data_IF_175822907844
#
_entry.id   IF_175822907844
#
_cell.length_a   1.000
_cell.length_b   1.000
_cell.length_c   1.000
_cell.angle_alpha   90.00
_cell.angle_beta   90.00
_cell.angle_gamma   90.00
#
_symmetry.space_group_name_H-M   'P 1'
#
loop_
_entity.id
_entity.type
_entity.pdbx_description
1 polymer ?
#
# COMPACT_ATOMS: atom_id res chain seq x y z
N UNK A 1 -15.16 -26.52 -22.78
CA UNK A 1 -14.81 -24.50 -22.75
C UNK A 1 -15.34 -24.15 -21.71
N UNK A 2 -15.24 -24.57 -20.24
CA UNK A 2 -15.35 -24.09 -19.44
C UNK A 2 -14.04 -24.40 -18.41
N UNK A 3 -13.91 -23.41 -17.67
CA UNK A 3 -12.45 -23.29 -16.84
C UNK A 3 -11.09 -22.07 -17.16
N UNK A 4 -11.84 -20.90 -17.69
CA UNK A 4 -10.92 -19.47 -17.88
C UNK A 4 -12.42 -18.25 -17.11
N UNK A 5 -12.32 -18.97 -16.07
CA UNK A 5 -13.12 -17.73 -15.03
C UNK A 5 -12.71 -17.99 -13.40
N UNK A 6 -11.62 -18.40 -13.19
CA UNK A 6 -11.17 -18.77 -11.75
C UNK A 6 -9.70 -17.85 -11.78
N UNK A 7 -10.16 -16.58 -10.77
CA UNK A 7 -9.13 -15.78 -10.48
C UNK A 7 -8.80 -14.51 -11.44
N UNK A 8 -9.74 -13.85 -11.25
CA UNK A 8 -10.18 -12.36 -11.37
C UNK A 8 -10.33 -12.45 -9.86
N UNK A 9 -9.37 -12.16 -8.86
CA UNK A 9 -9.52 -11.96 -7.48
C UNK A 9 -9.73 -10.50 -7.28
N UNK A 10 -11.11 -10.48 -6.81
CA UNK A 10 -12.19 -9.48 -6.47
C UNK A 10 -11.77 -8.49 -5.43
N UNK A 11 -10.98 -7.34 -5.76
CA UNK A 11 -10.63 -6.38 -4.81
C UNK A 11 -11.88 -5.96 -3.79
N UNK A 12 -11.22 -5.78 -2.33
CA UNK A 12 -12.47 -5.92 -1.28
C UNK A 12 -12.96 -4.41 -1.68
N UNK A 13 -14.34 -4.80 -1.52
CA UNK A 13 -15.23 -3.30 -1.35
C UNK A 13 -15.11 -2.90 0.14
N UNK A 14 -14.73 -3.51 1.38
CA UNK A 14 -14.80 -3.89 2.66
C UNK A 14 -13.74 -4.78 3.58
N UNK A 15 -13.57 -3.85 4.38
CA UNK A 15 -12.53 -4.47 5.22
C UNK A 15 -13.17 -5.62 6.53
N UNK A 16 -12.33 -6.68 6.66
CA UNK A 16 -12.51 -7.52 7.64
C UNK A 16 -12.35 -6.82 8.81
N UNK A 17 -13.44 -6.82 9.82
CA UNK A 17 -12.80 -6.61 11.27
C UNK A 17 -14.18 -5.82 11.84
N UNK A 18 -13.97 -6.14 13.58
CA UNK A 18 -15.12 -5.86 14.29
C UNK A 18 -15.01 -4.22 14.77
N UNK A 19 -13.68 -3.71 14.49
CA UNK A 19 -13.33 -2.59 14.81
C UNK A 19 -12.36 -1.80 14.12
N UNK A 20 -11.92 -0.82 13.88
CA UNK A 20 -10.84 0.09 13.19
C UNK A 20 -9.59 -0.56 13.25
N UNK A 21 -8.80 -1.36 14.15
CA UNK A 21 -7.61 -2.00 14.41
C UNK A 21 -7.96 -3.20 13.53
N UNK A 22 -8.72 -4.08 14.06
CA UNK A 22 -8.98 -5.38 12.88
C UNK A 22 -9.03 -4.92 11.37
N UNK A 23 -9.96 -4.14 11.49
CA UNK A 23 -9.84 -3.38 9.84
C UNK A 23 -8.50 -2.95 9.13
N UNK A 24 -8.05 -2.19 9.96
CA UNK A 24 -6.16 -1.58 9.52
C UNK A 24 -5.66 -3.15 9.87
N UNK A 25 -5.88 -3.98 10.33
CA UNK A 25 -4.70 -5.37 10.54
C UNK A 25 -5.28 -6.36 9.42
N UNK A 26 -6.38 -6.17 8.68
CA UNK A 26 -6.81 -6.98 7.32
C UNK A 26 -6.66 -6.20 6.36
N UNK A 27 -6.96 -5.08 6.61
CA UNK A 27 -5.99 -4.14 5.40
C UNK A 27 -4.52 -4.56 5.02
N UNK A 28 -3.58 -4.74 5.89
CA UNK A 28 -2.22 -4.93 6.43
C UNK A 28 -1.67 -6.49 5.73
N UNK A 29 -2.60 -6.58 5.57
CA UNK A 29 -2.56 -8.92 4.68
C UNK A 29 -3.20 -8.54 2.99
N UNK A 30 -3.44 -7.36 3.03
CA UNK A 30 -3.49 -7.38 1.32
C UNK A 30 -2.24 -7.21 0.78
N UNK A 31 -1.49 -7.64 -0.44
CA UNK A 31 -1.01 -7.61 -1.30
C UNK A 31 -0.18 -6.09 -1.65
N UNK A 32 0.45 -5.77 -2.14
CA UNK A 32 1.55 -4.11 -1.58
C UNK A 32 0.26 -3.28 -2.64
N UNK A 33 -0.01 -4.09 -4.08
CA UNK A 33 -0.98 -2.95 -5.04
C UNK A 33 -2.32 -2.96 -4.35
N UNK A 34 -2.79 -4.14 -3.37
CA UNK A 34 -4.19 -4.12 -2.87
C UNK A 34 -3.87 -2.79 -1.92
N UNK A 35 -3.15 -2.88 -1.41
CA UNK A 35 -2.90 -1.92 -0.04
C UNK A 35 -2.84 -0.19 -0.32
N UNK A 36 -2.11 -0.10 -1.27
CA UNK A 36 -2.15 1.31 -2.09
C UNK A 36 -3.05 1.69 -2.89
N UNK A 37 -3.49 0.68 -3.57
CA UNK A 37 -5.29 1.09 -4.32
C UNK A 37 -6.09 1.63 -3.03
N UNK A 38 -6.37 0.53 -2.26
CA UNK A 38 -7.13 1.17 -0.97
C UNK A 38 -6.60 2.34 -0.58
N UNK A 39 -5.41 2.69 -0.32
CA UNK A 39 -4.64 4.07 0.05
C UNK A 39 -4.87 5.27 -0.73
N UNK A 40 -4.94 5.06 -2.05
CA UNK A 40 -5.35 6.19 -3.37
C UNK A 40 -6.62 6.20 -3.19
N UNK A 41 -7.59 5.11 -3.36
CA UNK A 41 -8.61 5.10 -3.31
C UNK A 41 -9.29 6.48 -1.86
N UNK A 42 -8.47 6.29 -1.05
CA UNK A 42 -9.28 6.58 0.21
C UNK A 42 -8.47 8.36 0.77
N UNK A 43 -8.11 8.78 -0.15
CA UNK A 43 -7.15 9.90 -0.41
C UNK A 43 -7.11 10.31 -1.87
N UNK A 44 -7.52 10.19 -2.74
CA UNK A 44 -7.68 10.52 -3.97
C UNK A 44 -7.91 11.95 -4.41
N UNK A 45 -8.86 12.90 -4.20
CA UNK A 45 -9.15 13.96 -4.24
C UNK A 45 -8.89 15.06 -2.95
N UNK A 46 -8.55 14.71 -1.84
CA UNK A 46 -8.83 15.14 -0.40
C UNK A 46 -8.65 14.01 0.62
N UNK A 47 -7.78 14.70 1.52
CA UNK A 47 -7.35 14.20 2.82
C UNK A 47 -5.88 14.27 3.40
N UNK A 48 -5.26 14.82 2.35
CA UNK A 48 -4.03 15.74 3.31
C UNK A 48 -4.01 16.78 4.08
N UNK A 49 -3.05 16.25 5.10
CA UNK A 49 -2.99 17.66 5.71
C UNK A 49 -3.23 19.11 5.30
N UNK A 50 -2.79 19.41 4.30
CA UNK A 50 -2.70 20.63 3.64
C UNK A 50 -4.21 21.11 2.90
N UNK A 51 -5.14 19.89 2.96
CA UNK A 51 -6.34 19.98 2.14
C UNK A 51 -6.37 19.51 1.07
N UNK A 52 -5.32 19.31 0.22
CA UNK A 52 -4.92 18.55 -0.94
C UNK A 52 -5.34 16.53 -0.91
N UNK A 53 -5.32 16.03 -1.87
CA UNK A 53 -5.63 14.90 -2.47
C UNK A 53 -4.38 13.77 -2.89
N UNK A 54 -3.89 12.76 -3.28
CA UNK A 54 -3.06 11.92 -3.89
C UNK A 54 -2.78 11.96 -5.46
N UNK A 55 -3.77 12.58 -5.84
CA UNK A 55 -4.12 12.22 -7.40
C UNK A 55 -2.20 12.65 -8.27
N UNK A 56 -1.54 13.61 -7.83
CA UNK A 56 -0.53 14.05 -7.92
C UNK A 56 0.92 13.34 -7.53
N UNK A 57 0.42 12.37 -6.46
CA UNK A 57 1.70 11.42 -5.72
C UNK A 57 1.20 10.06 -6.06
N UNK A 58 0.00 9.58 -7.39
CA UNK A 58 0.01 8.63 -7.47
C UNK A 58 1.08 7.23 -8.42
N UNK A 59 1.82 8.14 -8.89
CA UNK A 59 3.43 7.97 -9.40
C UNK A 59 3.90 7.21 -8.08
N UNK A 60 4.49 8.53 -7.30
CA UNK A 60 5.37 8.12 -6.36
C UNK A 60 4.65 6.69 -5.89
N UNK A 61 3.51 6.91 -5.40
CA UNK A 61 3.11 5.48 -5.08
C UNK A 61 3.15 3.90 -5.65
N UNK A 62 3.08 3.55 -6.68
CA UNK A 62 3.66 3.19 -7.66
C UNK A 62 5.12 2.31 -7.50
N UNK A 63 5.67 3.62 -7.10
CA UNK A 63 7.67 3.51 -7.00
C UNK A 63 7.99 2.64 -5.77
N UNK A 64 6.65 3.05 -4.83
CA UNK A 64 7.13 2.39 -3.17
C UNK A 64 6.16 0.72 -4.16
N UNK A 65 5.30 0.48 -4.07
CA UNK A 65 4.58 -0.99 -4.35
C UNK A 65 5.79 -1.54 -4.96
N UNK A 66 6.44 -1.23 -6.50
CA UNK A 66 7.45 -1.94 -7.41
C UNK A 66 8.60 -1.86 -6.32
N UNK A 67 8.81 -1.03 -5.15
CA UNK A 67 10.30 -1.30 -4.84
C UNK A 67 10.17 -2.16 -3.79
N UNK A 68 9.31 -2.45 -3.16
CA UNK A 68 8.58 -3.01 -1.76
C UNK A 68 8.74 -4.65 -2.66
N UNK A 69 7.68 -4.85 -3.64
CA UNK A 69 7.49 -6.19 -4.01
C UNK A 69 8.78 -6.67 -4.78
N UNK A 70 10.02 -5.72 -5.18
CA UNK A 70 11.45 -6.01 -5.65
C UNK A 70 12.41 -5.96 -4.82
N UNK A 71 12.10 -5.83 -2.98
CA UNK A 71 12.94 -5.82 -2.22
C UNK A 71 12.85 -7.57 -1.43
N UNK A 72 10.84 -8.01 -1.72
CA UNK A 72 10.16 -9.02 -0.81
C UNK A 72 10.26 -10.25 -2.09
N UNK A 73 11.26 -10.45 -3.02
CA UNK A 73 11.11 -10.90 -4.32
C UNK A 73 11.17 -12.52 -3.80
N UNK A 74 11.68 -13.00 -2.58
CA UNK A 74 11.63 -14.39 -2.36
C UNK A 74 9.82 -15.23 -1.72
N UNK A 75 9.18 -13.77 -2.06
CA UNK A 75 7.84 -14.37 -0.99
C UNK A 75 6.91 -13.74 -2.60
N UNK A 76 6.07 -14.93 -3.11
CA UNK A 76 5.06 -15.60 -4.00
C UNK A 76 4.37 -14.34 -4.27
N UNK A 77 3.36 -13.71 -3.11
CA UNK A 77 2.85 -12.63 -3.32
C UNK A 77 3.00 -12.03 -1.73
N UNK A 78 3.87 -10.84 -1.91
CA UNK A 78 4.43 -9.88 -0.54
C UNK A 78 3.18 -9.21 0.28
N UNK A 79 2.96 -9.28 1.26
CA UNK A 79 2.50 -8.21 1.89
C UNK A 79 2.76 -7.49 3.36
N UNK A 80 4.23 -8.05 3.54
CA UNK A 80 4.77 -6.64 4.49
C UNK A 80 6.56 -7.22 4.31
N UNK A 81 6.78 -6.06 4.64
CA UNK A 81 8.56 -6.45 4.80
C UNK A 81 8.95 -6.81 6.25
N UNK A 82 9.79 -7.29 6.02
CA UNK A 82 10.97 -7.98 6.96
C UNK A 82 11.60 -6.89 7.94
N UNK A 83 12.25 -6.56 8.83
CA UNK A 83 12.97 -5.39 9.51
C UNK A 83 13.69 -4.98 8.67
N UNK A 84 14.61 -6.16 8.28
CA UNK A 84 15.85 -6.03 7.34
C UNK A 84 15.36 -5.05 5.65
N UNK A 85 14.43 -5.71 5.31
CA UNK A 85 14.07 -5.58 4.47
C UNK A 85 13.49 -4.12 4.22
N UNK A 86 12.56 -3.75 5.24
CA UNK A 86 12.03 -2.29 5.99
C UNK A 86 12.69 -1.53 6.01
N UNK A 87 14.50 -1.32 6.82
CA UNK A 87 15.13 -0.67 6.28
C UNK A 87 16.03 -0.20 5.46
N UNK A 88 16.19 -1.60 4.12
CA UNK A 88 16.41 -1.23 2.46
C UNK A 88 15.58 -0.39 2.15
N UNK A 89 14.34 -0.65 2.47
CA UNK A 89 13.11 0.16 1.41
C UNK A 89 13.03 1.59 1.73
N UNK A 90 13.31 1.90 3.23
CA UNK A 90 13.41 3.29 3.69
C UNK A 90 14.57 3.91 3.60
N UNK A 91 15.57 3.37 2.96
CA UNK A 91 16.92 4.24 2.45
C UNK A 91 16.94 4.24 1.07
N UNK A 92 16.48 3.79 -0.01
CA UNK A 92 15.80 3.45 -1.35
C UNK A 92 15.32 4.79 -1.73
N UNK A 93 14.71 5.33 -0.44
CA UNK A 93 14.06 6.81 -1.25
C UNK A 93 14.36 7.89 0.21
N UNK A 94 15.37 8.07 0.25
CA UNK A 94 16.16 8.91 0.82
C UNK A 94 15.71 10.10 1.98
N UNK A 95 14.62 8.87 2.25
CA UNK A 95 14.04 10.02 3.68
C UNK A 95 14.54 9.31 5.09
N UNK A 96 14.73 10.50 5.27
CA UNK A 96 15.53 9.81 6.77
C UNK A 96 14.74 10.34 8.13
N UNK A 97 14.00 8.97 7.98
CA UNK A 97 13.11 8.02 8.63
C UNK A 97 13.49 6.71 8.98
N UNK A 98 13.95 6.13 9.81
CA UNK A 98 13.88 5.04 10.47
C UNK A 98 12.41 4.23 10.66
N UNK A 99 12.83 3.05 10.84
CA UNK A 99 11.59 2.38 11.27
C UNK A 99 11.27 2.48 12.24
N UNK A 100 11.84 2.49 13.39
CA UNK A 100 11.32 3.41 14.75
C UNK A 100 10.91 4.74 14.70
N UNK A 101 11.17 5.32 14.32
CA UNK A 101 10.58 6.61 14.04
C UNK A 101 9.35 6.76 13.61
N UNK A 102 8.89 6.32 12.24
CA UNK A 102 7.80 5.51 11.37
C UNK A 102 6.80 4.54 12.82
N UNK A 103 7.27 3.65 13.43
CA UNK A 103 6.61 3.11 14.54
C UNK A 103 6.01 3.71 15.61
N UNK A 104 7.11 4.67 16.07
CA UNK A 104 6.74 5.61 17.01
C UNK A 104 5.46 6.93 16.15
N UNK A 105 5.57 7.13 15.40
CA UNK A 105 4.85 8.03 14.49
C UNK A 105 3.30 7.15 14.50
N UNK A 106 3.35 5.88 14.06
CA UNK A 106 2.22 5.56 14.41
C UNK A 106 1.18 4.99 15.83
N UNK A 107 2.55 4.72 17.01
CA UNK A 107 2.27 4.86 17.55
C UNK A 107 1.59 6.01 18.48
N UNK A 108 1.63 6.83 18.21
CA UNK A 108 1.49 8.76 18.71
C UNK A 108 0.10 8.70 18.09
N UNK A 109 -0.35 8.27 16.77
CA UNK A 109 -1.39 8.68 16.35
C UNK A 109 -2.50 7.13 16.71
N UNK A 110 -1.98 6.43 17.22
CA UNK A 110 -3.16 5.23 17.96
C UNK A 110 -3.33 4.16 16.64
N UNK A 111 -2.70 4.05 15.57
CA UNK A 111 -2.59 2.95 14.49
C UNK A 111 -2.03 1.84 14.63
N UNK A 112 -0.95 1.99 15.88
CA UNK A 112 -0.36 0.49 16.58
C UNK A 112 -0.51 1.12 18.40
N UNK A 113 -0.80 -0.40 18.55
CA UNK A 113 -0.73 -0.10 20.10
C UNK A 113 0.57 0.38 20.65
N UNK A 114 0.75 0.82 22.10
CA UNK A 114 1.64 1.39 22.86
C UNK A 114 2.74 -0.01 22.71
N UNK A 115 2.18 -1.38 22.96
CA UNK A 115 2.75 -2.08 23.72
C UNK A 115 3.48 -3.35 22.31
N UNK A 116 2.45 -2.93 20.85
CA UNK A 116 2.62 -3.45 20.15
C UNK A 116 4.07 -3.93 19.11
N UNK A 117 4.50 -4.96 18.84
CA UNK A 117 5.35 -4.73 18.22
C UNK A 117 6.06 -5.52 17.02
N UNK A 118 5.27 -5.30 15.91
CA UNK A 118 5.52 -6.12 14.32
C UNK A 118 6.41 -6.40 14.24
N UNK A 119 6.67 -7.38 13.85
CA UNK A 119 8.10 -7.89 13.21
C UNK A 119 8.00 -7.67 11.85
N UNK A 120 6.89 -7.46 10.88
CA UNK A 120 6.63 -7.05 9.65
C UNK A 120 6.07 -5.37 9.61
N UNK A 121 6.41 -5.04 8.21
CA UNK A 121 5.95 -4.17 7.81
C UNK A 121 5.11 -3.86 6.94
N UNK A 122 3.88 -3.25 7.02
CA UNK A 122 3.24 -3.33 5.75
C UNK A 122 3.81 -1.96 4.69
N UNK A 123 3.06 -1.74 3.54
CA UNK A 123 3.36 -0.74 3.27
C UNK A 123 2.26 0.36 3.75
N UNK A 124 1.00 -0.03 4.00
CA UNK A 124 0.10 0.70 4.79
C UNK A 124 0.98 1.27 5.63
N UNK A 125 1.23 0.66 6.81
CA UNK A 125 2.41 1.63 7.78
C UNK A 125 2.85 2.96 6.85
N UNK A 126 3.84 2.34 6.11
CA UNK A 126 4.55 3.39 5.56
C UNK A 126 4.16 4.47 4.80
N UNK A 127 3.00 4.70 4.13
CA UNK A 127 2.05 5.49 3.20
C UNK A 127 1.36 6.28 4.99
N UNK A 128 1.00 6.04 5.71
CA UNK A 128 0.13 6.17 6.69
C UNK A 128 1.06 7.51 7.29
N UNK A 129 2.61 7.04 7.72
CA UNK A 129 3.80 7.81 8.47
C UNK A 129 4.20 8.82 7.37
N UNK A 130 4.39 8.34 5.96
CA UNK A 130 4.60 9.47 4.84
C UNK A 130 3.91 10.95 4.83
N UNK A 131 2.48 10.24 4.45
CA UNK A 131 1.64 11.37 4.55
C UNK A 131 1.29 11.91 5.18
N UNK A 132 1.05 11.37 6.02
CA UNK A 132 0.46 11.90 7.44
C UNK A 132 -1.23 11.87 8.08
N UNK A 133 -1.78 10.76 6.91
CA UNK A 133 -3.04 10.78 6.62
C UNK A 133 -3.85 10.35 8.13
N UNK A 134 -5.12 10.22 8.41
CA UNK A 134 -5.70 9.93 9.26
C UNK A 134 -6.02 7.95 9.13
N UNK A 135 -5.64 6.93 9.91
CA UNK A 135 -6.14 5.72 9.44
C UNK A 135 -7.13 5.19 10.36
N UNK A 136 -7.96 5.92 10.70
CA UNK A 136 -9.05 5.82 11.25
C UNK A 136 -10.27 6.18 9.39
N UNK A 137 -9.66 6.98 9.31
CA UNK A 137 -10.08 7.73 8.09
C UNK A 137 -10.19 6.32 6.49
N UNK A 138 -8.77 6.15 6.71
CA UNK A 138 -8.42 5.14 5.90
C UNK A 138 -9.02 3.50 5.61
N UNK A 139 -9.50 3.72 7.22
CA UNK A 139 -10.20 1.85 7.31
C UNK A 139 -11.54 2.07 7.01
N UNK A 140 -12.38 3.06 7.47
CA UNK A 140 -13.64 3.17 7.07
C UNK A 140 -13.74 4.51 5.51
N UNK A 141 -12.73 4.47 4.83
CA UNK A 141 -13.35 5.06 3.67
C UNK A 141 -14.18 4.05 2.92
N UNK A 142 -14.74 4.65 2.44
CA UNK A 142 -15.85 3.68 1.16
C UNK A 142 -14.92 3.38 -0.21
N UNK A 143 -14.61 2.15 -0.63
CA UNK A 143 -14.12 1.82 -1.70
C UNK A 143 -14.97 1.44 -2.66
N UNK A 144 -15.47 2.61 -3.58
CA UNK A 144 -16.74 2.75 -4.53
C UNK A 144 -16.12 1.94 -5.68
N UNK A 145 -17.76 1.34 -6.69
CA UNK A 145 -17.97 0.35 -8.02
C UNK A 145 -17.28 1.37 -8.97
N UNK A 146 -15.71 1.87 -9.21
CA UNK A 146 -15.36 2.23 -9.89
C UNK A 146 -14.52 1.40 -10.72
N UNK A 147 -14.93 0.66 -11.01
CA UNK A 147 -14.71 -0.59 -12.23
C UNK A 147 -13.86 -0.11 -13.60
N UNK A 148 -14.74 1.17 -14.21
CA UNK A 148 -14.31 2.18 -15.20
C UNK A 148 -12.84 2.83 -15.09
N UNK A 149 -12.45 3.51 -13.62
CA UNK A 149 -11.76 4.02 -13.40
C UNK A 149 -10.28 2.84 -12.78
N UNK A 150 -10.87 2.05 -12.05
CA UNK A 150 -10.21 1.18 -12.09
C UNK A 150 -9.24 0.33 -13.16
N UNK A 151 -10.10 -0.25 -14.12
CA UNK A 151 -9.61 -0.71 -15.77
C UNK A 151 -8.68 0.52 -15.87
N UNK A 152 -8.40 1.75 -15.65
CA UNK A 152 -7.62 2.48 -16.72
C UNK A 152 -6.70 2.96 -15.81
N UNK A 153 -6.53 2.35 -14.45
CA UNK A 153 -5.28 2.20 -13.07
C UNK A 153 -4.63 1.25 -13.87
N UNK A 154 -5.16 0.29 -13.84
CA UNK A 154 -4.48 -1.27 -14.00
C UNK A 154 -3.77 -1.55 -15.58
N UNK A 155 -4.84 -0.65 -16.42
CA UNK A 155 -3.78 -0.52 -17.79
C UNK A 155 -2.34 0.49 -17.61
N UNK A 156 -2.15 1.58 -17.30
CA UNK A 156 -1.37 2.40 -16.33
C UNK A 156 -0.08 1.51 -15.95
N UNK A 157 -0.60 0.85 -14.90
CA UNK A 157 0.11 -0.25 -13.81
C UNK A 157 0.71 -1.37 -14.98
N UNK A 158 -0.21 -1.66 -15.68
CA UNK A 158 0.58 -2.74 -16.73
C UNK A 158 1.28 -2.40 -17.52
N UNK A 159 1.07 -1.16 -18.15
CA UNK A 159 1.89 -0.67 -19.48
C UNK A 159 3.34 -0.26 -18.86
N UNK A 160 3.34 0.14 -17.28
CA UNK A 160 4.88 0.40 -16.75
C UNK A 160 5.56 -0.44 -16.27
N UNK A 161 4.92 -1.73 -15.94
CA UNK A 161 5.45 -2.97 -15.35
C UNK A 161 5.89 -3.48 -17.06
N UNK A 162 5.11 -3.98 -18.14
CA UNK A 162 5.86 -3.64 -19.00
C UNK A 162 7.45 -3.69 -19.88
N UNK A 163 6.82 -2.12 -19.27
CA UNK A 163 8.23 -1.28 -20.06
C UNK A 163 9.53 -1.18 -18.74
N UNK A 164 9.40 -1.97 -17.37
CA UNK A 164 10.32 -1.75 -16.20
C UNK A 164 10.54 -3.85 -17.09
N UNK A 165 9.95 -4.63 -17.32
CA UNK A 165 10.13 -5.75 -17.70
C UNK A 165 11.63 -5.71 -18.87
N UNK A 166 10.89 -5.25 -19.87
CA UNK A 166 11.41 -4.69 -21.05
C UNK A 166 12.97 -4.31 -21.03
N UNK A 167 13.23 -3.40 -20.34
CA UNK A 167 14.22 -2.79 -19.38
C UNK A 167 15.20 -3.98 -18.87
N UNK A 168 14.77 -4.84 -18.29
CA UNK A 168 15.80 -5.81 -18.00
C UNK A 168 16.05 -6.83 -18.56
N UNK A 169 15.34 -7.18 -19.51
CA UNK A 169 15.63 -8.31 -20.62
C UNK A 169 16.66 -8.27 -21.85
N UNK A 170 17.04 -6.61 -21.95
CA UNK A 170 17.51 -5.53 -22.79
C UNK A 170 19.31 -5.62 -22.72
N UNK A 171 19.60 -6.28 -21.58
CA UNK A 171 21.14 -6.51 -20.92
C UNK A 171 21.47 -7.71 -20.86
#
# INVERSE_FOLDING_TARGET
LENISLMAEHFPTELDGADDHAKLHSLCKLNYKEQAVWFLNAFWEAGLPDGGGLSGQAEQIWCYVDKASTIDNAKAVGTALDEMEAHRFLEAFDEAHTVLEMRSALRKSGALGQNERPKEVPLTHFLLFKFGVSWNKLVNAPQGDNSAQIAEAQDKLQAVQDAFDASTKAD
#
